data_IF_207201974511
#
_entry.id   IF_207201974511
#
_cell.length_a   1.000
_cell.length_b   1.000
_cell.length_c   1.000
_cell.angle_alpha   90.00
_cell.angle_beta   90.00
_cell.angle_gamma   90.00
#
_symmetry.space_group_name_H-M   'P 1'
#
loop_
_entity.id
_entity.type
_entity.pdbx_description
1 polymer ?
#
# COMPACT_ATOMS: atom_id res chain seq x y z
N UNK A 1 -8.32 8.41 -26.47
CA UNK A 1 -9.09 7.11 -26.32
C UNK A 1 -8.75 6.23 -25.21
N UNK A 2 -9.15 6.46 -23.92
CA UNK A 2 -9.15 5.78 -22.47
C UNK A 2 -9.45 4.40 -23.38
N UNK A 3 -8.96 3.12 -22.91
CA UNK A 3 -9.35 1.64 -22.42
C UNK A 3 -9.88 1.18 -23.64
N UNK A 4 -9.18 1.80 -25.07
CA UNK A 4 -9.69 0.91 -26.34
C UNK A 4 -9.12 -0.62 -26.48
N UNK A 5 -8.07 -1.12 -26.02
CA UNK A 5 -7.49 -1.87 -25.70
C UNK A 5 -8.40 -3.47 -25.13
N UNK A 6 -9.03 -2.55 -24.09
CA UNK A 6 -10.11 -3.52 -23.74
C UNK A 6 -10.90 -3.87 -24.47
N UNK A 7 -11.56 -3.37 -24.92
CA UNK A 7 -12.57 -3.36 -25.91
C UNK A 7 -11.92 -4.94 -27.00
N UNK A 8 -10.67 -5.03 -27.67
CA UNK A 8 -10.16 -5.82 -28.26
C UNK A 8 -9.99 -7.09 -27.73
N UNK A 9 -9.87 -7.34 -26.17
CA UNK A 9 -9.42 -8.09 -25.43
C UNK A 9 -10.93 -8.57 -24.86
N UNK A 10 -12.12 -8.63 -25.56
CA UNK A 10 -13.42 -9.07 -25.77
C UNK A 10 -14.24 -8.43 -24.68
N UNK A 11 -13.86 -7.53 -23.70
CA UNK A 11 -14.67 -6.89 -23.00
C UNK A 11 -15.78 -5.80 -23.90
N UNK A 12 -17.32 -5.87 -23.45
CA UNK A 12 -18.07 -4.98 -24.75
C UNK A 12 -18.83 -4.55 -23.40
N UNK A 13 -18.79 -4.33 -22.51
CA UNK A 13 -19.45 -3.72 -21.66
C UNK A 13 -19.95 -2.11 -21.79
N UNK A 14 -20.99 -1.18 -21.45
CA UNK A 14 -21.72 -0.28 -21.88
C UNK A 14 -21.12 0.78 -21.42
N UNK A 15 -20.77 0.75 -20.25
CA UNK A 15 -19.23 2.04 -19.33
C UNK A 15 -17.75 1.93 -19.94
N UNK A 16 -17.31 0.45 -20.21
CA UNK A 16 -16.68 0.47 -21.15
C UNK A 16 -16.23 1.18 -22.42
N UNK A 17 -17.68 1.22 -23.49
CA UNK A 17 -17.20 1.78 -24.75
C UNK A 17 -17.30 3.55 -24.47
N UNK A 18 -18.21 3.55 -23.01
CA UNK A 18 -18.00 5.12 -22.89
C UNK A 18 -16.69 5.43 -22.51
N UNK A 19 -16.38 4.79 -21.96
CA UNK A 19 -14.48 5.18 -21.24
C UNK A 19 -13.65 5.22 -22.54
N UNK A 20 -14.05 4.48 -23.61
CA UNK A 20 -13.04 4.24 -24.88
C UNK A 20 -13.64 5.23 -25.76
N UNK A 21 -14.58 5.91 -26.01
CA UNK A 21 -14.92 7.03 -26.52
C UNK A 21 -13.76 7.99 -26.18
N UNK A 22 -13.89 8.31 -24.54
CA UNK A 22 -13.32 10.07 -24.10
C UNK A 22 -11.71 10.03 -24.75
N UNK A 23 -11.70 11.37 -24.61
CA UNK A 23 -10.39 11.92 -24.83
C UNK A 23 -9.10 11.78 -23.56
N UNK A 24 -8.38 11.87 -23.60
CA UNK A 24 -7.24 11.31 -22.34
C UNK A 24 -7.35 12.79 -21.71
N UNK A 25 -7.78 13.74 -21.55
CA UNK A 25 -8.24 15.30 -21.31
C UNK A 25 -9.89 15.18 -20.25
N UNK A 26 -10.52 14.29 -20.72
CA UNK A 26 -11.94 13.80 -20.48
C UNK A 26 -11.97 13.47 -18.88
N UNK A 27 -10.97 14.44 -18.15
CA UNK A 27 -10.83 13.92 -16.77
C UNK A 27 -11.67 13.43 -15.70
N UNK A 28 -12.72 14.46 -15.89
CA UNK A 28 -14.02 14.47 -14.91
C UNK A 28 -15.29 13.03 -15.44
N UNK A 29 -15.02 13.17 -16.68
CA UNK A 29 -16.48 11.86 -17.21
C UNK A 29 -15.32 10.54 -17.38
N UNK A 30 -13.91 10.56 -17.17
CA UNK A 30 -13.70 9.51 -17.23
C UNK A 30 -13.50 8.81 -15.74
N UNK A 31 -13.30 9.89 -14.58
CA UNK A 31 -13.80 9.76 -13.23
C UNK A 31 -15.26 9.04 -13.27
N UNK A 32 -16.55 9.81 -13.36
CA UNK A 32 -17.71 9.49 -13.63
C UNK A 32 -18.15 7.62 -14.24
N UNK A 33 -16.84 7.32 -15.29
CA UNK A 33 -17.22 6.04 -15.95
C UNK A 33 -16.12 5.09 -15.45
N UNK A 34 -15.18 5.28 -15.19
CA UNK A 34 -14.25 4.78 -14.49
C UNK A 34 -14.63 3.60 -13.84
N UNK A 35 -14.93 3.42 -12.21
CA UNK A 35 -15.51 2.77 -11.68
C UNK A 35 -16.10 1.26 -12.26
N UNK A 36 -17.38 1.67 -13.52
CA UNK A 36 -18.55 0.98 -13.40
C UNK A 36 -17.61 0.23 -15.08
N UNK A 37 -16.84 1.21 -15.42
CA UNK A 37 -15.54 0.18 -16.72
C UNK A 37 -15.44 -1.00 -16.11
N UNK A 38 -14.42 -0.44 -14.85
CA UNK A 38 -14.10 -1.91 -14.06
C UNK A 38 -14.38 -2.57 -13.80
N UNK A 39 -15.87 -2.69 -12.72
CA UNK A 39 -16.44 -3.07 -12.77
C UNK A 39 -17.41 -4.53 -14.37
N UNK A 40 -17.31 -3.69 -15.05
CA UNK A 40 -17.38 -4.36 -16.26
C UNK A 40 -16.82 -5.58 -16.64
N UNK A 41 -15.14 -5.04 -16.45
CA UNK A 41 -13.98 -6.47 -16.38
C UNK A 41 -13.74 -7.16 -15.17
N UNK A 42 -14.83 -7.13 -14.05
CA UNK A 42 -14.25 -7.96 -13.23
C UNK A 42 -13.84 -7.26 -12.22
N UNK A 43 -13.38 -6.28 -12.24
CA UNK A 43 -11.96 -5.43 -11.23
C UNK A 43 -12.93 -4.70 -10.45
N UNK A 44 -12.88 -4.79 -9.19
CA UNK A 44 -13.02 -4.26 -8.14
C UNK A 44 -12.25 -3.16 -7.63
N UNK A 45 -12.66 -1.97 -7.74
CA UNK A 45 -12.01 -0.95 -6.89
C UNK A 45 -12.50 -1.22 -5.29
N UNK A 46 -10.57 -0.88 -5.24
CA UNK A 46 -10.80 -0.81 -3.72
C UNK A 46 -11.69 -0.06 -2.92
N UNK A 47 -12.65 0.18 -1.63
CA UNK A 47 -13.27 0.85 -1.04
C UNK A 47 -12.26 1.76 -0.38
N UNK A 48 -11.22 1.81 0.57
CA UNK A 48 -10.87 3.02 0.86
C UNK A 48 -9.02 2.90 0.48
N UNK A 49 -8.25 3.97 0.99
CA UNK A 49 -7.18 4.36 0.35
C UNK A 49 -6.23 3.25 1.12
N UNK A 50 -6.37 2.55 2.27
CA UNK A 50 -5.56 1.40 2.50
C UNK A 50 -5.50 0.70 2.38
N UNK A 51 -7.02 0.01 1.41
CA UNK A 51 -7.33 -1.31 0.87
C UNK A 51 -6.28 -1.07 -0.33
N UNK A 52 -6.24 0.09 -1.28
CA UNK A 52 -5.45 0.56 -2.33
C UNK A 52 -4.17 0.55 -2.02
N UNK A 53 -3.91 1.37 -1.22
CA UNK A 53 -2.17 1.07 -0.83
C UNK A 53 -2.03 -0.45 -0.43
N UNK A 54 -2.74 -1.59 -0.16
CA UNK A 54 -2.50 -2.66 0.46
C UNK A 54 -1.78 -3.47 -0.83
N UNK A 55 -3.03 -3.21 -1.63
CA UNK A 55 -2.85 -3.66 -3.08
C UNK A 55 -1.67 -3.24 -4.20
N UNK A 56 -1.17 -2.46 -3.89
CA UNK A 56 -0.15 -1.71 -4.47
C UNK A 56 1.16 -2.11 -3.92
N UNK A 57 1.06 -2.04 -2.50
CA UNK A 57 2.33 -3.28 -1.91
C UNK A 57 2.38 -4.29 -2.00
N UNK A 58 0.84 -5.20 -1.96
CA UNK A 58 1.29 -6.25 -2.95
C UNK A 58 1.99 -6.56 -4.34
N UNK A 59 1.65 -5.60 -5.13
CA UNK A 59 2.33 -5.71 -6.84
C UNK A 59 3.48 -5.55 -6.83
N UNK A 60 3.84 -4.47 -5.73
CA UNK A 60 5.11 -3.99 -5.38
C UNK A 60 6.43 -5.15 -4.98
N UNK A 61 5.96 -6.05 -3.78
CA UNK A 61 6.31 -7.47 -3.03
C UNK A 61 6.41 -8.24 -4.09
N UNK A 62 5.15 -8.98 -4.40
CA UNK A 62 5.35 -9.70 -5.65
C UNK A 62 6.99 -9.50 -6.91
N UNK A 63 6.39 -8.49 -7.29
CA UNK A 63 7.35 -8.00 -8.59
C UNK A 63 8.87 -8.10 -8.35
N UNK A 64 8.90 -7.62 -6.85
CA UNK A 64 10.04 -7.99 -6.11
C UNK A 64 10.78 -9.22 -6.20
N UNK A 65 9.74 -10.01 -5.18
CA UNK A 65 9.84 -11.37 -4.97
C UNK A 65 10.54 -12.29 -6.54
N UNK A 66 9.69 -12.09 -7.90
CA UNK A 66 10.30 -12.30 -8.91
C UNK A 66 11.78 -11.85 -9.35
N UNK A 67 12.46 -10.66 -8.55
CA UNK A 67 13.57 -9.89 -9.19
C UNK A 67 13.50 -9.16 -10.43
N UNK A 68 11.74 -8.51 -10.45
CA UNK A 68 11.82 -7.33 -11.35
C UNK A 68 12.05 -5.92 -11.38
N UNK A 69 11.94 -5.97 -9.83
CA UNK A 69 12.41 -4.61 -8.98
C UNK A 69 13.62 -4.79 -8.28
N UNK A 70 14.29 -3.97 -8.31
CA UNK A 70 15.33 -3.52 -7.69
C UNK A 70 15.48 -2.89 -5.91
N UNK A 71 16.07 -3.07 -5.18
CA UNK A 71 15.81 -2.76 -3.80
C UNK A 71 15.13 -0.41 -3.89
N UNK A 72 15.88 -0.20 -4.55
CA UNK A 72 16.14 1.28 -5.19
C UNK A 72 14.28 1.49 -5.87
N UNK A 73 13.97 0.49 -6.82
CA UNK A 73 13.19 0.75 -7.33
C UNK A 73 11.59 0.61 -6.41
N UNK A 74 12.07 -0.63 -4.94
CA UNK A 74 10.88 -0.68 -4.43
C UNK A 74 10.88 0.37 -3.66
N UNK A 75 12.02 0.97 -3.07
CA UNK A 75 11.87 2.12 -1.66
C UNK A 75 11.70 3.56 -2.93
N UNK A 76 11.56 3.86 -4.20
CA UNK A 76 10.92 4.60 -4.96
C UNK A 76 8.97 4.78 -5.08
N UNK A 77 8.76 3.12 -5.14
CA UNK A 77 7.39 2.69 -5.49
C UNK A 77 6.39 3.22 -4.22
N UNK A 78 7.33 2.76 -2.68
CA UNK A 78 6.67 2.48 -1.80
C UNK A 78 6.27 4.26 -1.33
N UNK A 79 7.28 4.62 -1.89
CA UNK A 79 7.17 6.48 -1.60
C UNK A 79 6.25 7.40 -2.56
N UNK A 80 5.88 6.71 -3.64
CA UNK A 80 5.20 7.43 -4.61
C UNK A 80 3.73 6.82 -3.90
N UNK A 81 3.65 5.55 -3.82
CA UNK A 81 2.39 5.18 -3.12
C UNK A 81 1.81 5.81 -1.74
N UNK A 82 2.77 5.74 -0.86
CA UNK A 82 2.40 6.71 0.29
C UNK A 82 1.95 8.11 -0.15
N UNK A 83 2.77 9.12 -0.92
CA UNK A 83 2.47 10.19 -1.24
C UNK A 83 0.72 10.45 -1.75
N UNK A 84 0.73 9.43 -2.59
CA UNK A 84 -0.84 9.21 -2.97
C UNK A 84 -1.83 9.26 -2.48
N UNK A 85 -1.47 8.97 -0.57
CA UNK A 85 -2.99 8.43 0.23
C UNK A 85 -2.66 9.41 0.91
N UNK A 86 -1.98 10.44 1.39
CA UNK A 86 -1.91 11.89 2.55
C UNK A 86 -2.06 11.56 3.61
N UNK A 87 -2.56 10.62 4.35
CA UNK A 87 -3.09 9.93 5.74
C UNK A 87 -1.93 9.10 6.32
N UNK A 88 -0.99 8.29 5.30
CA UNK A 88 -0.01 7.42 5.60
C UNK A 88 -0.77 6.07 6.20
N UNK A 89 -1.77 5.13 5.33
CA UNK A 89 -2.08 4.14 6.41
C UNK A 89 -0.70 3.11 7.11
N UNK A 90 -0.99 2.74 8.61
CA UNK A 90 -0.16 1.48 9.05
C UNK A 90 0.04 0.67 8.91
N UNK A 91 0.70 0.69 7.47
CA UNK A 91 0.63 -0.90 6.78
C UNK A 91 2.40 -1.50 6.87
N UNK A 92 2.15 -2.65 6.66
CA UNK A 92 3.96 -3.43 6.89
C UNK A 92 4.77 -2.80 5.73
N UNK A 93 4.67 -2.51 4.78
CA UNK A 93 5.31 -1.61 3.63
C UNK A 93 6.13 -0.14 4.13
N UNK A 94 4.71 0.11 4.94
CA UNK A 94 4.98 1.55 5.23
C UNK A 94 6.16 2.42 6.42
N UNK A 95 6.90 0.85 6.82
CA UNK A 95 8.12 0.87 7.62
C UNK A 95 9.24 1.31 6.37
N UNK A 96 8.98 0.96 5.53
CA UNK A 96 10.50 1.87 4.62
C UNK A 96 9.91 3.30 4.34
N UNK A 97 8.49 3.76 4.35
CA UNK A 97 8.21 5.56 3.75
C UNK A 97 8.60 5.94 5.64
N UNK A 98 8.02 5.35 6.58
CA UNK A 98 9.23 5.70 7.47
C UNK A 98 10.18 5.88 8.50
N UNK A 99 11.17 4.93 7.73
CA UNK A 99 12.32 5.07 7.96
C UNK A 99 12.78 5.93 7.49
N UNK A 100 13.38 7.27 8.89
CA UNK A 100 13.62 8.13 8.69
C UNK A 100 15.21 8.71 8.05
N UNK A 101 16.13 6.61 8.10
CA UNK A 101 17.02 7.00 7.72
C UNK A 101 17.22 6.85 6.07
N UNK A 102 16.47 6.46 5.30
CA UNK A 102 16.11 6.36 3.99
C UNK A 102 15.89 7.56 3.39
N UNK A 103 15.23 8.56 4.30
CA UNK A 103 14.82 10.01 3.89
C UNK A 103 15.42 11.26 4.35
N UNK A 104 15.86 11.22 5.70
CA UNK A 104 16.51 12.51 6.12
C UNK A 104 17.86 12.68 6.48
N UNK A 105 18.45 13.10 5.06
CA UNK A 105 20.20 12.95 5.42
C UNK A 105 20.89 13.36 6.39
N UNK A 106 21.41 13.02 7.46
CA UNK A 106 22.66 13.02 7.87
C UNK A 106 23.37 11.81 7.57
N UNK A 107 22.78 10.77 7.52
CA UNK A 107 24.04 9.05 7.38
C UNK A 107 22.93 8.61 6.27
N UNK A 108 23.77 7.99 5.52
CA UNK A 108 23.11 7.30 4.34
C UNK A 108 23.15 5.92 4.89
N UNK A 109 22.18 5.20 5.08
CA UNK A 109 21.97 3.81 5.40
C UNK A 109 22.83 2.78 4.40
N UNK A 110 23.33 2.19 5.01
CA UNK A 110 24.69 0.96 3.95
C UNK A 110 23.86 0.36 3.46
N UNK A 111 23.83 -0.27 1.83
CA UNK A 111 23.07 -1.25 0.95
C UNK A 111 22.34 -2.09 1.33
N UNK A 112 23.15 -3.17 2.50
CA UNK A 112 22.88 -4.21 3.01
C UNK A 112 21.82 -3.73 4.10
N UNK A 113 22.07 -2.68 4.61
CA UNK A 113 20.36 -2.16 5.59
C UNK A 113 19.18 -1.87 4.85
N UNK A 114 19.95 -1.28 3.75
CA UNK A 114 18.08 -1.12 3.09
C UNK A 114 17.47 -2.51 2.15
N UNK A 115 18.97 -3.09 1.88
CA UNK A 115 17.73 -4.63 1.20
C UNK A 115 17.63 -5.57 2.35
N UNK A 116 18.03 -5.24 3.41
CA UNK A 116 17.21 -6.04 4.49
C UNK A 116 15.99 -5.54 4.95
N UNK A 117 15.54 -4.42 4.89
CA UNK A 117 14.35 -3.51 5.43
C UNK A 117 13.95 -3.90 4.02
N UNK A 118 14.25 -3.88 2.63
CA UNK A 118 12.82 -4.13 1.85
C UNK A 118 12.43 -5.25 1.82
N UNK A 119 13.83 -6.50 1.55
CA UNK A 119 13.25 -7.93 2.54
C UNK A 119 12.08 -8.34 3.27
N UNK A 120 12.35 -7.74 4.34
CA UNK A 120 11.63 -8.22 5.71
C UNK A 120 9.99 -7.46 5.31
N UNK A 121 10.27 -6.22 5.18
CA UNK A 121 8.56 -5.69 4.55
C UNK A 121 7.83 -6.30 3.74
N UNK A 122 8.67 -6.42 2.30
CA UNK A 122 8.15 -7.99 1.11
C UNK A 122 7.47 -8.82 1.85
N UNK A 123 8.22 -9.38 2.53
CA UNK A 123 8.31 -10.77 2.85
C UNK A 123 6.80 -10.12 4.01
N UNK A 124 6.82 -9.95 4.76
CA UNK A 124 5.93 -9.77 6.00
C UNK A 124 4.52 -9.01 4.98
N UNK A 125 4.54 -7.91 4.12
CA UNK A 125 3.64 -7.87 3.20
C UNK A 125 2.77 -9.13 2.60
N UNK A 126 3.61 -9.99 2.02
CA UNK A 126 2.84 -11.09 1.03
C UNK A 126 2.65 -12.03 2.38
N UNK A 127 2.62 -12.28 3.33
CA UNK A 127 2.42 -13.03 4.89
C UNK A 127 1.29 -12.75 5.26
N UNK A 128 0.81 -10.98 4.70
CA UNK A 128 -0.48 -10.68 5.31
C UNK A 128 -1.07 -10.95 5.05
N UNK A 129 -2.36 -11.43 5.45
CA UNK A 129 -3.83 -11.88 5.12
C UNK A 129 -4.71 -10.32 5.41
N UNK A 130 -4.93 -9.14 4.37
CA UNK A 130 -5.79 -8.35 4.44
C UNK A 130 -7.41 -8.62 5.69
N UNK A 131 -7.54 -8.01 6.21
CA UNK A 131 -8.81 -8.39 7.23
C UNK A 131 -9.26 -6.75 6.70
N UNK A 132 -10.65 -6.51 5.83
CA UNK A 132 -11.19 -5.24 5.84
C UNK A 132 -11.34 -4.89 7.15
N UNK A 133 -10.83 -3.77 7.61
CA UNK A 133 -11.92 -3.27 9.31
C UNK A 133 -13.28 -2.88 8.49
N UNK A 134 -14.01 -3.74 9.40
CA UNK A 134 -15.16 -3.77 9.16
C UNK A 134 -15.51 -2.17 9.63
N UNK A 135 -16.39 -1.33 8.46
CA UNK A 135 -16.60 0.14 8.72
C UNK A 135 -17.54 0.28 9.95
N UNK A 136 -17.60 -0.76 10.73
CA UNK A 136 -18.50 -0.42 11.81
C UNK A 136 -17.75 -0.99 13.17
N UNK A 137 -16.68 -0.04 13.76
CA UNK A 137 -16.27 -0.23 14.97
C UNK A 137 -16.42 1.24 15.59
N UNK A 138 -16.96 0.95 17.19
CA UNK A 138 -17.58 1.76 17.99
C UNK A 138 -16.17 2.70 18.05
N UNK A 139 -16.70 4.06 17.99
CA UNK A 139 -15.89 4.99 18.61
C UNK A 139 -15.86 4.83 20.35
N UNK A 140 -14.56 3.90 20.70
CA UNK A 140 -14.33 3.46 21.86
C UNK A 140 -13.33 4.99 22.82
N UNK A 141 -14.23 5.76 23.18
CA UNK A 141 -13.84 6.67 24.45
C UNK A 141 -12.51 6.49 25.22
N UNK A 142 -11.31 7.07 25.24
CA UNK A 142 -10.35 7.09 25.83
C UNK A 142 -10.51 6.24 27.46
N UNK A 143 -10.16 5.09 27.59
CA UNK A 143 -10.06 4.96 29.00
C UNK A 143 -8.49 4.64 29.14
N UNK A 144 -7.84 5.19 29.94
CA UNK A 144 -6.32 5.53 30.24
C UNK A 144 -5.39 4.55 31.32
N UNK A 145 -5.20 3.17 31.04
CA UNK A 145 -4.48 2.49 32.36
C UNK A 145 -3.00 2.49 31.86
N UNK A 146 -2.59 2.86 32.82
CA UNK A 146 -1.25 2.32 33.37
C UNK A 146 -0.62 0.96 33.70
N UNK A 147 0.35 0.90 32.92
CA UNK A 147 0.87 -0.55 32.84
C UNK A 147 2.49 -0.39 32.88
N UNK A 148 2.75 -0.64 34.03
CA UNK A 148 4.68 -0.98 33.83
C UNK A 148 5.63 -1.63 33.04
N UNK A 149 6.00 -1.31 32.16
CA UNK A 149 7.44 -1.67 30.65
C UNK A 149 8.22 -2.36 31.69
N UNK A 150 8.74 -3.90 31.34
CA UNK A 150 10.25 -3.76 30.99
C UNK A 150 11.00 -3.76 30.00
N UNK A 151 11.99 -3.10 30.27
CA UNK A 151 12.83 -2.71 29.34
C UNK A 151 12.92 -3.65 28.07
N UNK A 152 12.96 -3.00 26.63
CA UNK A 152 13.67 -3.71 25.86
C UNK A 152 14.53 -3.99 25.04
N UNK A 153 14.84 -5.05 24.67
CA UNK A 153 16.25 -5.79 23.92
C UNK A 153 17.02 -4.67 23.02
N UNK A 154 18.08 -4.45 22.77
CA UNK A 154 18.92 -3.52 22.52
C UNK A 154 18.87 -4.18 20.56
N UNK A 155 18.50 -3.26 19.99
CA UNK A 155 18.70 -3.28 18.29
C UNK A 155 17.83 -2.81 17.42
N UNK A 156 16.49 -2.85 18.32
CA UNK A 156 15.28 -2.55 17.17
C UNK A 156 14.70 -1.29 17.10
N UNK A 157 14.85 -0.60 16.46
CA UNK A 157 13.71 0.99 16.81
C UNK A 157 12.82 0.28 17.61
N UNK A 158 12.33 1.19 18.35
CA UNK A 158 11.12 1.55 19.21
C UNK A 158 9.86 1.47 18.94
N UNK A 159 9.87 1.90 17.48
CA UNK A 159 8.42 1.87 16.93
C UNK A 159 8.37 0.25 16.50
N UNK A 160 8.96 -0.17 16.15
CA UNK A 160 9.14 -1.68 15.28
C UNK A 160 8.80 -2.17 16.30
N UNK A 161 9.58 -2.27 17.41
CA UNK A 161 8.55 -3.18 18.86
C UNK A 161 7.32 -2.87 19.17
N UNK A 162 6.90 -1.74 18.79
CA UNK A 162 5.26 -1.47 19.48
C UNK A 162 4.43 -1.63 18.17
N UNK A 163 5.28 -1.50 17.23
CA UNK A 163 4.32 -2.43 15.94
C UNK A 163 4.24 -3.61 15.96
N UNK A 164 5.37 -4.51 16.29
CA UNK A 164 4.97 -5.75 16.72
C UNK A 164 4.17 -6.29 17.83
N UNK A 165 4.26 -5.50 18.62
CA UNK A 165 3.44 -5.49 19.99
C UNK A 165 1.70 -5.22 19.45
N UNK A 166 1.71 -4.34 18.88
CA UNK A 166 -0.04 -4.30 18.16
C UNK A 166 -0.52 -4.83 17.48
N UNK A 167 0.15 -5.93 16.43
CA UNK A 167 0.10 -6.89 15.60
C UNK A 167 0.55 -8.31 15.13
N UNK A 168 1.18 -8.29 16.27
CA UNK A 168 2.13 -9.97 16.44
C UNK A 168 1.18 -10.47 17.90
N UNK A 169 0.31 -10.99 17.67
CA UNK A 169 -0.49 -11.37 18.40
C UNK A 169 -2.08 -12.20 17.50
N UNK A 170 -1.94 -12.89 16.56
CA UNK A 170 -2.74 -13.87 16.29
C UNK A 170 -2.03 -14.73 15.94
#
# INVERSE_FOLDING_TARGET
MAAAHWLVDGHDGEALRALAGLGAHDFYEIGEVLTDALAECGVSVPDSDDEALHVEYLRIAIAFQRGELTVAEVVGGVREANWATYEGGDLLMTAIHHDSLLWHAVWEPTEEYKADLVRTACAEELAYTWEPVDAEGPVDTEESVDVDEPAPARGAPGWFAAFRRRWGRR
#
